data_IF_344458157859
#
_entry.id   IF_344458157859
#
_cell.length_a   1.000
_cell.length_b   1.000
_cell.length_c   1.000
_cell.angle_alpha   90.00
_cell.angle_beta   90.00
_cell.angle_gamma   90.00
#
_symmetry.space_group_name_H-M   'P 1'
#
loop_
_entity.id
_entity.type
_entity.pdbx_description
1 polymer ?
#
# COMPACT_ATOMS: atom_id res chain seq x y z
N UNK A 1 5.16 24.57 -7.38
CA UNK A 1 5.11 23.72 -7.32
C UNK A 1 3.74 22.86 -8.52
N UNK A 2 4.81 21.73 -10.27
CA UNK A 2 4.09 21.90 -11.16
C UNK A 2 3.40 20.75 -11.32
N UNK A 3 2.22 20.98 -10.96
CA UNK A 3 1.13 19.86 -11.09
C UNK A 3 0.95 19.16 -12.25
N UNK A 4 1.70 17.78 -12.97
CA UNK A 4 1.53 17.45 -13.77
C UNK A 4 0.04 16.40 -13.48
N UNK A 5 -0.99 16.84 -14.40
CA UNK A 5 -2.33 16.09 -14.36
C UNK A 5 -2.00 15.05 -15.75
N UNK A 6 -1.48 13.83 -14.98
CA UNK A 6 -1.50 12.89 -16.09
C UNK A 6 -2.46 12.29 -16.82
N UNK A 7 -2.56 11.12 -17.75
CA UNK A 7 -3.50 11.07 -18.66
C UNK A 7 -4.26 9.63 -18.10
N UNK A 8 -5.66 9.80 -17.98
CA UNK A 8 -6.13 8.68 -17.59
C UNK A 8 -6.04 7.51 -17.83
N UNK A 9 -5.92 6.23 -16.68
CA UNK A 9 -6.19 6.21 -16.07
C UNK A 9 -5.47 7.01 -14.55
N UNK A 10 -5.43 7.74 -13.67
CA UNK A 10 -5.14 8.85 -12.84
C UNK A 10 -4.50 7.21 -11.56
N UNK A 11 -2.71 7.15 -11.64
CA UNK A 11 -1.76 7.05 -11.21
C UNK A 11 -1.18 7.37 -10.35
N UNK A 12 -0.82 6.84 -8.83
CA UNK A 12 0.13 7.48 -8.36
C UNK A 12 1.20 6.12 -7.93
N UNK A 13 1.66 6.36 -7.27
CA UNK A 13 3.23 5.32 -6.50
C UNK A 13 3.05 5.82 -5.26
N UNK A 14 3.44 4.65 -4.00
CA UNK A 14 3.45 4.74 -2.43
C UNK A 14 4.81 3.60 -2.68
N UNK A 15 6.27 4.72 -2.15
CA UNK A 15 7.09 3.37 -1.61
C UNK A 15 7.00 3.47 -0.06
N UNK A 16 6.91 2.39 0.54
CA UNK A 16 7.40 1.80 1.58
C UNK A 16 8.04 1.15 1.78
N UNK A 17 8.85 1.60 3.07
CA UNK A 17 10.22 1.03 3.83
C UNK A 17 10.04 0.44 5.28
N UNK A 18 10.18 -0.05 5.44
CA UNK A 18 10.54 -0.76 7.41
C UNK A 18 11.15 0.09 8.33
N UNK A 19 10.62 -0.10 9.34
CA UNK A 19 12.13 0.20 10.29
C UNK A 19 13.19 -0.66 10.13
N UNK A 20 14.29 -0.50 10.17
CA UNK A 20 15.34 -1.48 10.67
C UNK A 20 15.49 -2.25 11.17
N UNK A 21 15.49 -3.51 10.84
CA UNK A 21 15.67 -4.74 12.04
C UNK A 21 16.86 -4.89 12.83
N UNK A 22 16.52 -5.91 13.76
CA UNK A 22 18.45 -5.64 14.53
C UNK A 22 19.32 -6.00 13.54
N UNK A 23 19.16 -6.81 12.26
CA UNK A 23 20.76 -6.57 11.31
C UNK A 23 20.93 -5.47 10.57
N UNK A 24 20.35 -4.15 11.29
CA UNK A 24 19.81 -2.86 10.21
C UNK A 24 19.46 -3.19 8.77
N UNK A 25 18.70 -4.30 8.29
CA UNK A 25 17.93 -4.42 7.04
C UNK A 25 16.62 -3.92 7.63
N UNK A 26 16.16 -3.42 5.77
CA UNK A 26 14.83 -3.08 5.95
C UNK A 26 14.37 -3.76 4.83
N UNK A 27 12.78 -3.45 4.83
CA UNK A 27 11.92 -4.17 4.03
C UNK A 27 11.50 -2.98 3.03
N UNK A 28 11.43 -3.46 1.93
CA UNK A 28 10.68 -1.85 1.19
C UNK A 28 9.77 -2.94 -0.27
N UNK A 29 8.44 -2.13 -0.05
CA UNK A 29 7.46 -2.24 -1.23
C UNK A 29 7.22 -1.03 -1.63
N UNK A 30 7.02 -1.29 -3.17
CA UNK A 30 6.37 0.25 -3.94
C UNK A 30 5.35 -0.27 -4.43
N UNK A 31 4.41 0.81 -4.08
CA UNK A 31 2.49 -0.11 -4.27
C UNK A 31 2.54 0.73 -5.34
N UNK A 32 1.76 1.02 -6.43
CA UNK A 32 1.09 1.43 -7.97
C UNK A 32 -0.32 1.54 -7.53
N UNK A 33 -1.10 2.34 -7.47
CA UNK A 33 -2.66 2.86 -7.05
C UNK A 33 -3.02 3.22 -8.51
N UNK A 34 -4.24 2.68 -9.44
CA UNK A 34 -4.92 3.21 -10.25
C UNK A 34 -6.27 3.31 -10.04
N UNK A 35 -6.43 4.39 -10.23
CA UNK A 35 -7.84 4.75 -9.55
C UNK A 35 -8.35 4.10 -11.37
N UNK A 36 -9.78 3.61 -10.78
CA UNK A 36 -10.70 3.09 -11.85
C UNK A 36 -11.81 4.28 -11.98
N UNK A 37 -12.31 4.18 -13.59
CA UNK A 37 -13.62 5.06 -14.16
C UNK A 37 -14.67 5.72 -12.59
N UNK A 38 -15.19 4.75 -12.15
CA UNK A 38 -16.20 5.17 -11.33
C UNK A 38 -15.60 4.89 -9.98
N UNK A 39 -14.31 5.39 -9.85
CA UNK A 39 -13.72 5.72 -8.16
C UNK A 39 -14.74 6.87 -7.95
N UNK A 40 -15.46 6.62 -6.27
CA UNK A 40 -14.99 5.94 -5.24
C UNK A 40 -15.90 4.45 -5.53
N UNK A 41 -17.23 4.73 -6.05
CA UNK A 41 -17.68 3.17 -6.53
C UNK A 41 -17.49 1.88 -6.33
N UNK A 42 -15.84 1.70 -7.49
CA UNK A 42 -14.73 1.15 -7.78
C UNK A 42 -14.07 1.51 -7.08
N UNK A 43 -13.58 -0.02 -6.71
CA UNK A 43 -11.83 -0.37 -6.03
C UNK A 43 -10.78 0.01 -6.47
N UNK A 44 -9.68 0.95 -6.43
CA UNK A 44 -8.56 1.21 -7.18
C UNK A 44 -7.95 -0.08 -7.44
N UNK A 45 -7.19 0.03 -8.43
CA UNK A 45 -6.33 -1.38 -9.06
C UNK A 45 -4.67 -1.20 -7.90
N UNK A 46 -4.57 -2.51 -7.20
CA UNK A 46 -3.27 -2.33 -6.74
C UNK A 46 -2.17 -3.43 -7.73
N UNK A 47 -0.97 -2.53 -7.30
CA UNK A 47 -0.05 -3.39 -7.96
C UNK A 47 1.70 -3.25 -7.41
N UNK A 48 2.31 -4.45 -6.99
CA UNK A 48 3.37 -4.08 -6.71
C UNK A 48 4.31 -4.25 -7.83
N UNK A 49 5.37 -3.24 -7.79
CA UNK A 49 5.77 -2.52 -9.37
C UNK A 49 7.22 -2.60 -8.73
N UNK A 50 8.27 -2.86 -7.53
CA UNK A 50 9.23 -3.28 -7.06
C UNK A 50 8.80 -3.39 -5.72
N UNK A 51 10.43 -4.42 -4.82
CA UNK A 51 10.13 -5.31 -3.81
C UNK A 51 11.61 -4.97 -3.60
N UNK A 52 12.16 -5.29 -1.84
CA UNK A 52 13.20 -5.40 -1.41
C UNK A 52 13.06 -6.27 -0.35
N UNK A 53 14.05 -7.18 -0.22
CA UNK A 53 13.97 -8.35 0.71
C UNK A 53 12.72 -8.57 1.21
N UNK A 54 11.97 -8.55 0.47
CA UNK A 54 10.04 -9.82 0.02
C UNK A 54 10.71 -10.84 -0.74
N UNK A 55 10.07 -11.96 -0.31
CA UNK A 55 9.58 -12.92 -1.33
C UNK A 55 8.48 -13.13 -2.01
N UNK A 56 7.59 -13.77 -2.92
CA UNK A 56 7.08 -13.39 -3.65
C UNK A 56 5.49 -14.13 -2.26
N UNK A 57 5.60 -14.97 -1.58
CA UNK A 57 4.68 -15.28 -0.54
C UNK A 57 4.30 -14.27 0.28
N UNK A 58 5.21 -13.41 0.50
CA UNK A 58 5.05 -11.81 1.34
C UNK A 58 4.96 -10.78 0.52
N UNK A 59 4.71 -10.86 -0.52
CA UNK A 59 4.10 -10.28 -1.55
C UNK A 59 2.67 -10.65 -1.59
N UNK A 60 2.40 -11.56 -1.91
CA UNK A 60 1.06 -12.03 -2.05
C UNK A 60 0.05 -11.92 -0.91
N UNK A 61 0.89 -11.80 0.32
CA UNK A 61 0.03 -11.95 1.73
C UNK A 61 0.01 -10.41 1.70
N UNK A 62 0.47 -9.34 0.83
CA UNK A 62 0.44 -7.95 1.33
C UNK A 62 -0.80 -7.81 0.70
N UNK A 63 -0.74 -8.12 -0.46
CA UNK A 63 -1.96 -7.85 -1.80
C UNK A 63 -3.52 -8.27 -1.19
N UNK A 64 -3.37 -9.80 -0.38
CA UNK A 64 -4.20 -10.41 0.56
C UNK A 64 -4.53 -9.42 1.41
N UNK A 65 -3.48 -8.39 2.01
CA UNK A 65 -4.17 -7.75 3.08
C UNK A 65 -4.91 -6.51 3.02
N UNK A 66 -3.94 -5.93 1.60
CA UNK A 66 -4.70 -4.66 1.25
C UNK A 66 -6.11 -4.74 0.60
N UNK A 67 -6.47 -6.15 0.05
CA UNK A 67 -7.68 -6.25 -0.30
C UNK A 67 -8.60 -6.47 0.50
N UNK A 68 -8.26 -7.36 1.69
CA UNK A 68 -9.54 -7.46 3.30
C UNK A 68 -9.26 -6.11 3.57
N UNK A 69 -8.72 -5.02 3.92
CA UNK A 69 -8.70 -3.74 4.53
C UNK A 69 -9.89 -2.82 3.36
N UNK A 70 -9.78 -2.77 2.27
CA UNK A 70 -10.37 -2.37 1.14
C UNK A 70 -11.63 -2.87 1.27
N UNK A 71 -11.98 -4.38 1.46
CA UNK A 71 -13.33 -4.42 1.65
C UNK A 71 -14.24 -4.01 3.45
N UNK A 72 -13.08 -3.42 3.94
CA UNK A 72 -13.71 -2.92 5.22
C UNK A 72 -13.98 -1.84 5.33
N UNK A 73 -13.49 -0.57 4.33
CA UNK A 73 -13.60 0.49 4.12
C UNK A 73 -14.87 0.64 3.61
N UNK A 74 -15.77 1.48 4.57
CA UNK A 74 -16.85 1.68 3.83
C UNK A 74 -16.68 2.94 3.25
N UNK A 75 -17.64 2.89 2.01
CA UNK A 75 -17.43 3.63 0.58
C UNK A 75 -17.34 5.27 1.30
N UNK A 76 -17.63 5.90 1.91
CA UNK A 76 -18.48 7.11 2.46
C UNK A 76 -17.17 7.99 3.02
N UNK A 77 -15.82 7.05 2.76
CA UNK A 77 -14.60 8.30 3.65
C UNK A 77 -13.97 8.10 2.83
N UNK A 78 -13.72 8.50 1.18
CA UNK A 78 -12.45 7.77 0.54
C UNK A 78 -11.84 8.78 0.05
N UNK A 79 -10.91 9.88 0.47
CA UNK A 79 -10.10 10.49 0.40
C UNK A 79 -9.41 11.00 1.84
N UNK A 80 -9.68 11.47 2.89
CA UNK A 80 -8.85 11.47 3.89
C UNK A 80 -8.82 10.93 4.68
N UNK A 81 -9.84 9.78 4.98
CA UNK A 81 -9.61 8.37 6.07
C UNK A 81 -8.52 7.83 4.75
N UNK A 82 -8.60 7.31 3.66
CA UNK A 82 -7.62 6.06 2.92
C UNK A 82 -6.49 6.81 3.13
N UNK A 83 -5.51 8.13 3.44
CA UNK A 83 -4.10 8.85 3.38
C UNK A 83 -4.39 8.12 5.20
N UNK A 84 -4.88 8.70 5.61
CA UNK A 84 -4.92 8.20 7.54
C UNK A 84 -4.61 6.77 7.89
N UNK A 85 -5.65 5.69 7.17
CA UNK A 85 -5.45 5.05 7.16
C UNK A 85 -4.47 4.14 6.41
N UNK A 86 -4.03 4.62 5.26
CA UNK A 86 -3.20 4.04 4.12
C UNK A 86 -1.55 4.29 5.89
N UNK A 87 -1.50 5.20 6.31
CA UNK A 87 -0.48 5.09 7.33
C UNK A 87 -0.28 4.08 8.44
N UNK A 88 -1.38 4.05 9.05
CA UNK A 88 -1.71 3.24 9.67
C UNK A 88 -1.73 1.40 9.53
N UNK A 89 -1.89 1.70 7.92
CA UNK A 89 -1.86 0.25 7.49
C UNK A 89 -0.51 -0.43 7.52
N UNK A 90 0.19 1.03 6.89
CA UNK A 90 1.69 0.16 6.28
C UNK A 90 2.81 0.13 7.69
N UNK A 91 2.36 0.82 8.42
CA UNK A 91 2.96 0.65 10.14
C UNK A 91 2.16 -0.49 10.64
N UNK A 92 1.27 -0.63 10.10
CA UNK A 92 0.67 -2.28 10.68
C UNK A 92 1.73 -3.60 9.96
N UNK A 93 1.88 -3.11 8.68
CA UNK A 93 2.90 -4.27 7.83
C UNK A 93 4.25 -4.44 8.83
N UNK A 94 4.35 -3.22 8.77
CA UNK A 94 5.79 -3.11 9.27
C UNK A 94 5.90 -3.52 10.73
N UNK A 95 5.04 -3.43 11.42
CA UNK A 95 4.75 -4.31 12.76
C UNK A 95 4.60 -5.52 13.31
N UNK A 96 3.75 -6.27 12.02
CA UNK A 96 3.27 -7.85 12.35
C UNK A 96 4.82 -8.27 11.87
N UNK A 97 5.42 -7.85 10.48
CA UNK A 97 6.74 -8.34 10.11
C UNK A 97 7.61 -8.09 11.46
N UNK A 98 7.78 -7.43 12.30
CA UNK A 98 8.68 -7.23 13.43
C UNK A 98 8.62 -8.22 14.53
N UNK A 99 7.17 -8.44 14.63
CA UNK A 99 6.15 -9.68 15.57
C UNK A 99 7.54 -11.36 15.07
N UNK A 100 7.46 -10.99 13.17
CA UNK A 100 7.86 -12.32 12.78
C UNK A 100 9.82 -12.33 12.81
N UNK A 101 9.87 -11.47 13.14
CA UNK A 101 11.70 -11.45 13.14
C UNK A 101 12.42 -11.85 14.76
N UNK A 102 11.05 -12.16 15.72
CA UNK A 102 11.97 -12.29 17.33
C UNK A 102 11.52 -13.82 17.51
#
# INVERSE_FOLDING_TARGET
>A
YQLVLSEKPTTFTITVTSEAGENDETVQTTLKFTYREKYPDETPLYEIVSQENLDDNDVMDIIKLLEQQVRKMDYLATVWYHFTFWLEFLSQISFARYMLLI
#
